data_IF_063095628455
#
_entry.id   IF_063095628455
#
_cell.length_a   1.000
_cell.length_b   1.000
_cell.length_c   1.000
_cell.angle_alpha   90.00
_cell.angle_beta   90.00
_cell.angle_gamma   90.00
#
_symmetry.space_group_name_H-M   'P 1'
#
loop_
_entity.id
_entity.type
_entity.pdbx_description
1 polymer ?
#
# COMPACT_ATOMS: atom_id res chain seq x y z
N UNK A 1 7.80 -11.47 13.97
CA UNK A 1 7.85 -10.04 14.17
C UNK A 1 9.76 -9.97 13.58
N UNK A 2 10.20 -9.15 14.85
CA UNK A 2 11.50 -8.61 14.71
C UNK A 2 12.43 -9.21 13.51
N UNK A 3 12.61 -10.48 13.73
CA UNK A 3 13.69 -10.68 12.44
C UNK A 3 12.81 -11.23 11.22
N UNK A 4 12.20 -10.85 11.21
CA UNK A 4 10.69 -10.56 9.60
C UNK A 4 10.50 -9.15 9.19
N UNK A 5 10.57 -8.33 9.72
CA UNK A 5 10.31 -6.81 9.89
C UNK A 5 11.32 -6.26 8.56
N UNK A 6 12.26 -6.55 9.16
CA UNK A 6 12.88 -5.73 7.17
C UNK A 6 12.63 -6.57 6.11
N UNK A 7 12.65 -7.82 6.28
CA UNK A 7 12.38 -8.55 4.61
C UNK A 7 10.80 -8.28 4.58
N UNK A 8 10.13 -7.93 5.48
CA UNK A 8 8.53 -7.73 5.11
C UNK A 8 8.55 -6.44 4.10
N UNK A 9 9.31 -5.35 5.11
CA UNK A 9 9.16 -4.52 4.46
C UNK A 9 9.79 -4.10 3.36
N UNK A 10 11.28 -4.84 2.89
CA UNK A 10 11.81 -4.89 1.77
C UNK A 10 10.52 -5.61 0.61
N UNK A 11 10.26 -6.76 1.03
CA UNK A 11 9.15 -7.25 0.21
C UNK A 11 8.43 -6.55 -0.65
N UNK A 12 7.57 -5.80 0.26
CA UNK A 12 6.17 -4.94 -0.03
C UNK A 12 6.28 -3.58 -0.60
N UNK A 13 7.72 -2.99 -0.76
CA UNK A 13 8.66 -1.95 -1.24
C UNK A 13 9.43 -1.81 -2.33
N UNK A 14 10.71 -2.20 -1.85
CA UNK A 14 11.91 -2.43 -2.84
C UNK A 14 13.07 -3.58 -2.60
N UNK A 15 12.23 -4.28 -3.81
CA UNK A 15 13.02 -5.78 -3.70
C UNK A 15 13.93 -5.80 -4.88
N UNK A 16 15.18 -6.94 -5.04
CA UNK A 16 15.89 -7.00 -5.82
C UNK A 16 16.93 -6.17 -6.10
N UNK A 17 17.58 -5.21 -4.91
CA UNK A 17 17.65 -4.31 -5.26
C UNK A 17 17.79 -2.71 -5.76
N UNK A 18 15.75 -2.78 -6.51
CA UNK A 18 15.81 -1.61 -6.99
C UNK A 18 15.24 -0.43 -6.17
N UNK A 19 15.79 -0.57 -4.88
CA UNK A 19 15.75 0.53 -4.23
C UNK A 19 14.23 0.77 -3.36
N UNK A 20 13.87 1.53 -2.81
CA UNK A 20 12.40 1.46 -2.11
C UNK A 20 11.27 1.88 -2.93
N UNK A 21 11.59 2.25 -3.87
CA UNK A 21 10.41 2.31 -4.75
C UNK A 21 9.04 3.44 -4.02
N UNK A 22 9.49 4.71 -3.27
CA UNK A 22 8.86 5.96 -2.46
C UNK A 22 9.00 7.06 -3.45
N UNK A 23 7.68 7.77 -2.92
CA UNK A 23 8.00 8.84 -3.87
C UNK A 23 9.22 9.66 -3.21
N UNK A 24 10.02 9.93 -3.99
CA UNK A 24 11.32 10.74 -3.83
C UNK A 24 11.29 11.94 -4.13
N UNK A 25 10.19 12.49 -4.81
CA UNK A 25 9.85 13.79 -5.07
C UNK A 25 9.38 14.55 -3.42
N UNK A 26 8.63 14.07 -3.16
CA UNK A 26 7.63 14.92 -1.64
C UNK A 26 8.05 13.79 -0.45
N UNK A 27 7.67 13.33 0.62
CA UNK A 27 7.85 12.82 1.91
C UNK A 27 8.30 11.87 1.83
N UNK A 28 8.48 10.80 1.17
CA UNK A 28 9.47 9.65 1.13
C UNK A 28 8.26 8.25 1.66
N UNK A 29 7.41 8.84 1.97
CA UNK A 29 6.61 7.86 3.04
C UNK A 29 5.71 6.94 2.41
N UNK A 30 5.36 7.03 1.51
CA UNK A 30 4.29 6.26 0.77
C UNK A 30 4.78 5.92 -0.82
N UNK A 31 4.35 4.66 -1.50
CA UNK A 31 4.89 4.37 -2.62
C UNK A 31 4.49 5.31 -3.48
N UNK A 32 5.30 5.95 -4.98
CA UNK A 32 5.33 6.46 -5.83
C UNK A 32 6.08 6.13 -7.22
N UNK A 33 6.19 4.85 -7.40
CA UNK A 33 7.32 3.89 -8.39
C UNK A 33 7.90 5.39 -9.35
N UNK A 34 6.80 5.37 -10.17
CA UNK A 34 6.70 7.03 -11.16
C UNK A 34 7.98 7.68 -10.73
N UNK A 35 8.41 8.31 -9.55
CA UNK A 35 9.05 9.43 -9.56
C UNK A 35 10.06 8.75 -9.49
N UNK A 36 10.54 7.52 -9.43
CA UNK A 36 12.29 7.05 -9.32
C UNK A 36 13.12 7.29 -10.76
N UNK A 37 12.02 7.43 -11.71
CA UNK A 37 12.66 7.94 -13.62
C UNK A 37 12.24 9.03 -13.46
N UNK A 38 13.06 9.71 -14.52
CA UNK A 38 12.52 11.32 -15.01
C UNK A 38 13.21 12.61 -13.93
N UNK A 39 13.71 12.30 -13.19
CA UNK A 39 14.24 13.30 -11.64
C UNK A 39 15.46 13.21 -12.12
N UNK A 40 16.05 14.34 -11.07
CA UNK A 40 17.67 14.57 -11.01
C UNK A 40 18.25 14.35 -10.17
N UNK A 41 17.76 13.36 -9.03
CA UNK A 41 17.94 12.79 -7.70
C UNK A 41 19.06 11.33 -7.80
N UNK A 42 18.99 10.87 -9.15
CA UNK A 42 20.26 10.09 -9.23
C UNK A 42 19.21 8.48 -8.80
N UNK A 43 18.19 8.15 -8.07
CA UNK A 43 17.75 7.11 -7.56
C UNK A 43 16.73 6.64 -8.69
N UNK A 44 17.49 5.64 -9.68
CA UNK A 44 16.64 5.32 -11.36
C UNK A 44 16.27 4.19 -11.20
N UNK A 45 15.04 3.66 -11.55
CA UNK A 45 15.18 2.50 -12.02
C UNK A 45 15.27 1.99 -13.47
N UNK A 46 15.52 2.86 -14.21
CA UNK A 46 15.37 3.08 -15.76
C UNK A 46 14.41 2.46 -16.45
N UNK A 47 13.07 1.82 -16.15
CA UNK A 47 12.16 1.26 -15.93
C UNK A 47 11.62 1.53 -17.59
N UNK A 48 11.11 0.42 -18.23
CA UNK A 48 10.34 0.65 -19.46
C UNK A 48 9.42 -0.06 -19.63
N UNK A 49 8.63 -0.18 -20.95
CA UNK A 49 7.86 -1.50 -21.46
C UNK A 49 8.17 -2.98 -21.22
N UNK A 50 9.81 -3.14 -21.31
CA UNK A 50 10.45 -4.16 -21.64
C UNK A 50 11.29 -4.67 -20.45
N UNK A 51 12.14 -3.54 -19.68
CA UNK A 51 13.43 -3.88 -18.64
C UNK A 51 13.14 -2.96 -17.67
N UNK A 52 13.98 -2.72 -16.29
CA UNK A 52 14.25 -2.90 -15.08
C UNK A 52 15.68 -3.03 -14.83
N UNK A 53 15.91 -1.94 -14.11
CA UNK A 53 17.09 -2.16 -13.16
C UNK A 53 18.27 -1.11 -13.74
N UNK A 54 19.76 -1.01 -12.89
CA UNK A 54 20.52 0.46 -13.37
C UNK A 54 21.63 -0.54 -13.94
N UNK A 55 21.88 -0.48 -15.10
CA UNK A 55 23.47 -1.27 -15.72
C UNK A 55 24.79 -0.44 -14.30
N UNK A 56 25.23 -1.04 -13.86
CA UNK A 56 26.42 -0.75 -13.25
C UNK A 56 27.56 -1.09 -13.17
N UNK A 57 27.82 -2.65 -14.19
CA UNK A 57 28.71 -2.88 -14.90
C UNK A 57 30.09 -2.22 -15.28
N UNK A 58 31.10 -2.41 -15.43
CA UNK A 58 32.36 -2.25 -15.74
C UNK A 58 32.50 -1.93 -17.52
N UNK A 59 31.73 -2.86 -17.57
CA UNK A 59 31.53 -3.78 -19.49
C UNK A 59 30.69 -2.76 -19.79
N UNK A 60 29.63 -2.25 -19.38
CA UNK A 60 28.50 -1.70 -20.19
C UNK A 60 27.91 -0.91 -19.65
N UNK A 61 28.29 -0.22 -18.31
CA UNK A 61 27.28 0.50 -17.57
C UNK A 61 27.68 1.61 -16.90
N UNK A 62 27.83 2.01 -15.69
CA UNK A 62 28.20 3.41 -14.79
C UNK A 62 29.56 2.88 -14.34
N UNK A 63 30.17 1.92 -14.17
CA UNK A 63 31.42 1.21 -14.05
C UNK A 63 31.38 1.58 -12.15
N UNK A 64 30.20 1.49 -11.75
CA UNK A 64 30.16 1.60 -10.35
C UNK A 64 30.76 0.05 -9.58
N UNK A 65 30.47 -1.04 -10.63
CA UNK A 65 30.79 -2.65 -9.41
C UNK A 65 32.42 -2.35 -9.81
N UNK A 66 33.20 -1.80 -10.46
CA UNK A 66 34.50 -1.74 -10.40
C UNK A 66 34.74 -1.02 -9.24
N UNK A 67 34.08 -0.35 -8.44
CA UNK A 67 34.89 0.20 -7.24
C UNK A 67 34.86 -0.21 -6.14
N UNK A 68 34.53 -1.93 -6.11
CA UNK A 68 34.57 -2.56 -5.41
C UNK A 68 36.20 -3.80 -5.49
N UNK A 69 36.61 -4.35 -4.29
CA UNK A 69 37.33 -5.19 -4.29
C UNK A 69 37.49 -6.23 -5.36
N UNK A 70 38.48 -6.61 -5.90
CA UNK A 70 38.22 -7.50 -7.36
C UNK A 70 37.45 -8.48 -7.19
N UNK A 71 37.48 -9.29 -5.84
CA UNK A 71 36.73 -10.64 -5.59
C UNK A 71 34.84 -10.36 -6.01
N UNK A 72 34.63 -8.81 -5.07
CA UNK A 72 33.36 -8.33 -4.81
C UNK A 72 33.04 -8.02 -6.69
N UNK A 73 34.28 -7.16 -7.13
CA UNK A 73 34.07 -6.27 -8.56
C UNK A 73 33.25 -7.85 -9.27
N UNK A 74 34.16 -8.45 -9.60
CA UNK A 74 33.86 -10.02 -10.48
C UNK A 74 32.51 -10.77 -9.74
N UNK A 75 32.02 -10.52 -8.65
CA UNK A 75 30.86 -10.98 -8.14
C UNK A 75 29.26 -10.24 -8.72
N UNK A 76 29.84 -8.86 -8.51
CA UNK A 76 28.75 -7.85 -9.34
C UNK A 76 28.62 -7.73 -10.89
N UNK A 77 29.97 -8.00 -11.45
CA UNK A 77 30.09 -7.81 -13.63
C UNK A 77 28.91 -8.51 -13.71
N UNK A 78 29.21 -10.16 -13.26
CA UNK A 78 28.62 -11.01 -13.64
C UNK A 78 27.14 -11.15 -13.07
N UNK A 79 26.46 -10.97 -14.31
CA UNK A 79 24.78 -11.20 -13.76
C UNK A 79 24.71 -13.07 -13.13
N UNK A 80 25.33 -13.67 -13.95
CA UNK A 80 25.16 -15.03 -13.25
C UNK A 80 25.79 -15.42 -11.71
N UNK A 81 26.69 -14.43 -11.52
CA UNK A 81 27.37 -14.57 -10.27
C UNK A 81 26.24 -13.81 -9.07
N UNK A 82 26.21 -12.60 -9.73
CA UNK A 82 25.42 -11.28 -8.77
C UNK A 82 23.62 -11.95 -7.94
N UNK A 83 24.07 -12.09 -7.04
CA UNK A 83 22.68 -12.47 -5.62
C UNK A 83 21.33 -11.68 -6.62
N UNK A 84 20.33 -12.47 -6.41
CA UNK A 84 18.96 -11.78 -6.40
C UNK A 84 19.00 -10.54 -6.00
N UNK A 85 18.84 -10.43 -5.06
CA UNK A 85 18.29 -9.76 -4.28
C UNK A 85 19.42 -7.86 -4.56
N UNK A 86 20.41 -8.26 -4.99
CA UNK A 86 21.15 -7.45 -5.64
C UNK A 86 21.40 -7.04 -7.02
N UNK A 87 20.74 -8.37 -7.73
CA UNK A 87 20.97 -8.00 -9.55
C UNK A 87 20.37 -6.43 -9.76
N UNK A 88 19.37 -5.93 -9.53
CA UNK A 88 18.57 -4.73 -9.52
C UNK A 88 19.22 -3.46 -9.66
N UNK A 89 20.10 -3.57 -8.77
CA UNK A 89 21.23 -2.63 -8.66
C UNK A 89 22.09 -2.64 -9.41
N UNK A 90 22.92 -3.85 -9.77
CA UNK A 90 23.99 -4.08 -10.39
C UNK A 90 23.35 -3.76 -12.44
N UNK A 91 22.20 -4.36 -12.81
CA UNK A 91 21.87 -4.87 -13.89
C UNK A 91 20.60 -4.04 -14.22
N UNK A 92 20.77 -3.77 -15.61
CA UNK A 92 19.62 -3.71 -16.35
C UNK A 92 19.16 -5.08 -17.24
N UNK A 93 18.16 -5.25 -16.97
CA UNK A 93 17.31 -6.55 -17.50
C UNK A 93 16.18 -6.50 -18.13
N UNK A 94 15.83 -7.29 -18.81
CA UNK A 94 14.37 -7.63 -19.25
C UNK A 94 13.65 -8.28 -18.12
N UNK A 95 12.35 -7.92 -18.13
CA UNK A 95 11.08 -8.27 -16.93
C UNK A 95 11.71 -9.80 -16.76
N UNK A 96 11.25 -10.44 -17.94
CA UNK A 96 11.55 -12.33 -18.22
C UNK A 96 13.09 -12.43 -17.80
N UNK A 97 13.70 -12.09 -17.61
CA UNK A 97 15.23 -12.65 -17.09
C UNK A 97 14.57 -13.33 -15.66
N UNK A 98 15.22 -14.63 -15.69
CA UNK A 98 15.09 -15.90 -14.91
C UNK A 98 16.05 -15.23 -14.07
N UNK A 99 15.63 -15.74 -12.68
CA UNK A 99 16.31 -15.39 -11.21
C UNK A 99 16.89 -16.59 -10.76
N UNK A 100 17.63 -16.98 -10.21
CA UNK A 100 18.32 -18.02 -9.57
C UNK A 100 17.24 -19.05 -8.52
N UNK A 101 16.11 -18.35 -8.41
CA UNK A 101 14.61 -18.82 -8.13
C UNK A 101 14.32 -19.76 -8.77
N UNK A 102 14.72 -19.10 -10.39
CA UNK A 102 13.72 -19.73 -11.35
C UNK A 102 12.60 -19.18 -11.73
N UNK A 103 12.07 -17.87 -10.89
CA UNK A 103 10.94 -16.78 -11.04
C UNK A 103 11.63 -15.73 -12.33
N UNK A 104 10.90 -15.00 -13.16
CA UNK A 104 11.27 -14.41 -13.44
C UNK A 104 11.33 -12.81 -12.87
N UNK A 105 11.84 -11.82 -13.19
CA UNK A 105 12.18 -10.90 -12.48
C UNK A 105 10.80 -10.59 -12.04
N UNK A 106 9.66 -9.52 -12.98
CA UNK A 106 8.24 -9.47 -13.18
C UNK A 106 7.44 -10.42 -12.42
N UNK A 107 7.89 -11.69 -11.99
CA UNK A 107 6.90 -12.27 -11.45
C UNK A 107 7.64 -12.56 -9.91
N UNK A 108 8.67 -12.69 -10.01
CA UNK A 108 8.96 -12.87 -8.32
C UNK A 108 8.37 -11.41 -7.81
N UNK A 109 8.94 -10.25 -8.50
CA UNK A 109 8.38 -8.81 -8.09
C UNK A 109 6.71 -9.16 -7.52
N UNK A 110 5.86 -9.32 -8.38
CA UNK A 110 4.33 -9.42 -7.59
C UNK A 110 4.56 -10.61 -6.50
N UNK A 111 5.57 -11.32 -6.51
CA UNK A 111 5.09 -12.55 -5.45
C UNK A 111 5.49 -12.37 -4.12
N UNK A 112 6.47 -11.43 -4.04
CA UNK A 112 7.15 -11.12 -3.08
C UNK A 112 6.32 -9.48 -2.31
N UNK A 113 5.70 -8.67 -3.50
CA UNK A 113 5.01 -7.46 -2.56
C UNK A 113 3.66 -8.47 -2.22
N UNK A 114 3.46 -9.72 -2.90
CA UNK A 114 1.89 -10.20 -2.23
C UNK A 114 2.35 -10.44 -0.63
N UNK A 115 3.61 -11.29 -0.67
CA UNK A 115 4.33 -12.28 0.85
C UNK A 115 4.58 -11.23 1.44
N UNK A 116 5.56 -10.01 0.92
CA UNK A 116 5.50 -8.78 2.04
C UNK A 116 4.18 -8.17 3.11
N UNK A 117 3.33 -8.13 1.79
CA UNK A 117 1.91 -7.60 2.75
C UNK A 117 1.40 -8.29 3.52
N UNK A 118 1.22 -9.67 3.01
CA UNK A 118 0.76 -11.08 4.23
C UNK A 118 1.15 -10.94 5.33
N UNK A 119 3.06 -10.79 4.92
CA UNK A 119 3.96 -11.03 6.27
C UNK A 119 3.59 -9.95 7.48
N UNK A 120 3.16 -8.78 6.70
CA UNK A 120 2.90 -7.47 7.95
C UNK A 120 1.55 -7.83 8.38
N UNK A 121 0.59 -8.69 8.05
CA UNK A 121 -0.91 -8.63 8.84
C UNK A 121 -0.23 -9.86 9.94
N UNK A 122 0.28 -10.36 9.66
CA UNK A 122 0.86 -11.25 11.10
C UNK A 122 1.13 -11.27 12.08
N UNK A 123 2.32 -9.36 11.88
CA UNK A 123 2.63 -8.34 13.46
C UNK A 123 1.19 -8.53 14.07
N UNK A 124 0.32 -8.12 14.04
CA UNK A 124 -0.69 -7.49 14.46
C UNK A 124 -1.00 -8.88 15.46
N UNK A 125 -1.36 -9.97 15.29
CA UNK A 125 -2.18 -11.44 15.82
C UNK A 125 -0.58 -11.62 16.95
N UNK A 126 0.09 -11.30 15.96
CA UNK A 126 1.70 -11.54 17.28
C UNK A 126 2.06 -10.66 18.11
N UNK A 127 1.65 -9.26 17.97
CA UNK A 127 1.57 -8.88 18.91
C UNK A 127 0.10 -8.41 20.15
N UNK A 128 -0.96 -8.89 19.44
CA UNK A 128 -1.85 -9.02 20.33
C UNK A 128 -1.84 -10.27 21.42
N UNK A 129 -1.30 -11.31 21.00
CA UNK A 129 -0.82 -12.35 21.84
C UNK A 129 -0.01 -11.92 23.20
N UNK A 130 0.33 -10.75 23.04
CA UNK A 130 1.40 -9.63 24.37
C UNK A 130 0.65 -9.21 25.41
N UNK A 131 -0.71 -9.28 25.15
CA UNK A 131 -1.56 -8.12 25.88
C UNK A 131 -1.68 -9.04 27.28
N UNK A 132 -1.53 -7.86 28.40
CA UNK A 132 -1.01 -8.12 29.79
C UNK A 132 0.09 -8.78 29.88
N UNK A 133 1.19 -8.52 29.16
CA UNK A 133 2.53 -8.74 29.32
C UNK A 133 3.21 -7.32 28.77
N UNK A 134 2.79 -6.72 28.81
CA UNK A 134 3.64 -5.39 28.07
C UNK A 134 2.70 -4.50 28.68
N UNK A 135 3.08 -3.43 29.63
CA UNK A 135 2.65 -2.41 30.00
C UNK A 135 1.58 -1.66 29.05
N UNK A 136 0.29 -1.19 29.64
CA UNK A 136 -0.50 -1.09 28.58
C UNK A 136 0.01 0.48 27.40
N UNK A 137 0.74 1.49 27.74
CA UNK A 137 0.71 2.46 26.68
C UNK A 137 1.59 1.75 25.32
N UNK A 138 2.70 0.97 26.35
CA UNK A 138 3.95 0.62 24.72
C UNK A 138 2.63 -0.55 24.01
N UNK A 139 1.94 -1.57 24.79
CA UNK A 139 1.20 -2.46 23.68
C UNK A 139 0.09 -1.49 22.98
N UNK A 140 -0.65 -0.67 23.38
CA UNK A 140 -1.38 0.06 22.64
C UNK A 140 -0.98 0.66 21.61
N UNK A 141 -0.05 1.61 21.26
CA UNK A 141 1.02 2.46 20.58
C UNK A 141 1.41 1.72 19.56
N UNK A 142 1.85 0.55 19.94
CA UNK A 142 2.75 -0.78 18.72
C UNK A 142 1.92 -1.45 18.37
N UNK A 143 0.52 -1.63 19.11
CA UNK A 143 -0.87 -2.13 18.01
C UNK A 143 -1.21 -1.78 17.56
N UNK A 144 -1.41 0.04 17.84
CA UNK A 144 -1.58 1.12 16.36
C UNK A 144 -1.28 1.42 15.33
N UNK A 145 0.41 1.11 15.37
CA UNK A 145 1.53 1.14 14.34
C UNK A 145 1.20 -0.21 13.68
N UNK A 146 1.39 -1.39 14.24
CA UNK A 146 1.11 -2.58 13.74
C UNK A 146 -0.19 -3.00 12.78
N UNK A 147 -1.23 -2.61 13.23
CA UNK A 147 -2.25 -2.33 12.14
C UNK A 147 -2.12 -1.29 11.00
N UNK A 148 -1.56 -0.27 11.30
CA UNK A 148 -1.36 1.02 10.26
C UNK A 148 -0.34 0.15 9.39
N UNK A 149 0.62 -0.51 9.99
CA UNK A 149 1.43 -0.94 8.53
C UNK A 149 1.19 -2.07 7.79
N UNK A 150 0.51 -3.14 8.48
CA UNK A 150 -0.89 -4.15 7.90
C UNK A 150 -1.69 -3.40 6.96
N UNK A 151 -2.58 -2.26 6.88
CA UNK A 151 -3.14 -1.85 6.01
C UNK A 151 -2.24 -0.96 4.80
N UNK A 152 -1.71 0.11 5.50
CA UNK A 152 -0.75 0.31 4.55
C UNK A 152 -0.07 -0.47 3.46
N UNK A 153 0.67 -1.59 3.84
CA UNK A 153 1.29 -2.61 3.26
C UNK A 153 0.75 -2.66 1.99
N UNK A 154 -0.95 -2.88 2.40
CA UNK A 154 -1.79 -3.34 0.86
C UNK A 154 -1.47 -2.40 -0.37
N UNK A 155 -1.42 -0.66 -0.03
CA UNK A 155 -1.26 0.12 -0.81
C UNK A 155 0.23 0.13 -1.15
N UNK A 156 1.36 -0.51 -0.35
CA UNK A 156 2.29 0.06 -1.24
C UNK A 156 2.45 -1.32 -2.65
N UNK A 157 2.04 -2.52 -2.03
CA UNK A 157 2.07 -3.48 -2.92
C UNK A 157 1.12 -3.07 -3.79
N UNK A 158 -0.24 -2.95 -3.98
CA UNK A 158 -0.84 -2.46 -4.49
C UNK A 158 -0.06 -1.20 -5.76
N UNK A 159 0.08 -0.73 -5.11
CA UNK A 159 0.70 0.51 -6.12
C UNK A 159 2.07 0.24 -6.85
N UNK A 160 2.65 -0.34 -6.16
CA UNK A 160 4.15 -0.86 -7.30
C UNK A 160 3.67 -1.89 -8.64
N UNK A 161 2.68 -3.36 -7.80
CA UNK A 161 2.34 -4.04 -8.80
C UNK A 161 1.69 -3.82 -9.61
N UNK A 162 0.07 -2.70 -9.34
CA UNK A 162 -0.38 -2.34 -10.47
C UNK A 162 0.97 -1.53 -11.53
N UNK A 163 1.75 -0.44 -10.61
CA UNK A 163 2.68 0.18 -11.94
C UNK A 163 3.55 -0.71 -13.29
N UNK A 164 4.01 -1.35 -12.18
CA UNK A 164 4.83 -2.37 -13.05
C UNK A 164 4.18 -3.44 -14.28
N UNK A 165 3.12 -3.77 -13.14
CA UNK A 165 2.38 -4.59 -14.33
C UNK A 165 1.74 -3.38 -15.46
N UNK A 166 1.03 -2.62 -15.58
CA UNK A 166 0.59 -1.60 -16.30
C UNK A 166 2.28 -1.29 -17.35
N UNK A 167 3.24 -1.04 -16.94
CA UNK A 167 4.26 -0.89 -17.47
C UNK A 167 4.47 -1.76 -18.61
N UNK A 168 4.52 -3.30 -18.00
CA UNK A 168 5.41 -4.27 -18.74
C UNK A 168 4.22 -4.92 -19.64
N UNK A 169 2.78 -4.75 -19.00
CA UNK A 169 2.10 -5.31 -19.88
C UNK A 169 2.37 -6.90 -19.59
N UNK A 170 3.13 -7.95 -18.56
CA UNK A 170 3.31 -9.26 -18.59
C UNK A 170 2.31 -9.51 -16.80
N UNK A 171 1.22 -10.33 -17.67
CA UNK A 171 0.26 -10.84 -16.06
C UNK A 171 1.32 -11.44 -15.08
N UNK A 172 0.53 -11.29 -13.82
CA UNK A 172 0.64 -11.88 -13.23
C UNK A 172 -0.10 -13.84 -13.17
N UNK A 173 1.09 -14.67 -13.13
CA UNK A 173 1.22 -16.21 -13.24
C UNK A 173 -0.20 -16.64 -12.08
N UNK A 174 -0.32 -15.48 -11.08
CA UNK A 174 -1.59 -16.49 -10.18
C UNK A 174 -2.73 -15.46 -10.52
N UNK A 175 -2.75 -14.33 -11.40
CA UNK A 175 -4.25 -13.44 -11.62
C UNK A 175 -4.17 -12.89 -10.70
N UNK A 176 -3.25 -12.12 -9.42
CA UNK A 176 -3.81 -11.37 -8.47
C UNK A 176 -4.09 -9.86 -9.07
N UNK A 177 -2.66 -9.59 -9.56
CA UNK A 177 -2.49 -7.76 -9.59
C UNK A 177 -3.86 -7.66 -10.84
N UNK A 178 -4.32 -6.40 -10.03
CA UNK A 178 -5.28 -5.69 -11.06
C UNK A 178 -6.69 -6.49 -10.72
N UNK A 179 -6.91 -7.53 -10.10
CA UNK A 179 -7.67 -8.48 -9.82
C UNK A 179 -8.46 -8.85 -8.42
N UNK A 180 -9.18 -7.85 -7.64
CA UNK A 180 -9.75 -7.94 -6.54
C UNK A 180 -11.28 -8.31 -6.17
N UNK A 181 -11.51 -9.71 -6.33
CA UNK A 181 -12.88 -9.60 -6.56
C UNK A 181 -13.69 -9.58 -5.02
N UNK A 182 -13.07 -9.05 -3.77
CA UNK A 182 -13.63 -9.11 -2.85
C UNK A 182 -13.80 -7.24 -2.56
N UNK A 183 -13.18 -6.50 -4.02
CA UNK A 183 -13.60 -5.12 -3.58
C UNK A 183 -14.64 -4.37 -4.36
N UNK A 184 -15.19 -3.49 -3.42
CA UNK A 184 -15.98 -2.61 -4.13
C UNK A 184 -15.64 -1.15 -4.15
N UNK A 185 -15.41 -1.14 -5.62
CA UNK A 185 -14.65 0.81 -5.46
C UNK A 185 -15.99 1.86 -5.50
N UNK A 186 -15.53 2.53 -4.84
CA UNK A 186 -16.75 3.96 -3.87
C UNK A 186 -16.61 4.35 -5.32
N UNK A 187 -16.42 4.64 -6.23
CA UNK A 187 -16.74 5.11 -7.79
C UNK A 187 -17.79 4.61 -8.26
N UNK A 188 -17.55 3.33 -8.07
CA UNK A 188 -18.99 2.46 -8.53
C UNK A 188 -20.27 2.30 -7.01
N UNK A 189 -20.41 2.87 -6.38
CA UNK A 189 -21.17 2.75 -5.38
C UNK A 189 -21.92 3.68 -6.10
N UNK A 190 -23.63 3.86 -5.17
CA UNK A 190 -24.47 5.30 -5.36
C UNK A 190 -24.12 6.19 -4.46
N UNK A 191 -23.81 6.87 -5.00
CA UNK A 191 -23.14 8.60 -4.83
C UNK A 191 -24.60 9.31 -4.35
N UNK A 192 -24.07 10.21 -2.97
CA UNK A 192 -25.14 11.42 -2.76
C UNK A 192 -24.05 12.39 -1.89
N UNK A 193 -24.09 13.54 -2.54
CA UNK A 193 -22.72 14.74 -1.89
C UNK A 193 -21.14 13.86 -1.79
N UNK A 194 -20.64 13.11 -3.02
CA UNK A 194 -19.62 12.59 -3.43
C UNK A 194 -19.41 12.35 -4.92
N UNK A 195 -18.12 13.15 -5.35
CA UNK A 195 -18.26 12.60 -6.66
C UNK A 195 -16.63 12.14 -7.09
N UNK A 196 -16.25 11.45 -7.99
CA UNK A 196 -15.67 10.75 -8.26
C UNK A 196 -14.06 11.70 -8.57
N UNK A 197 -13.07 10.97 -8.05
CA UNK A 197 -11.70 12.05 -8.12
C UNK A 197 -10.75 11.30 -8.81
N UNK A 198 -9.86 11.78 -10.06
CA UNK A 198 -8.82 11.14 -10.69
C UNK A 198 -7.40 10.98 -9.77
N UNK A 199 -6.98 10.21 -8.94
CA UNK A 199 -5.89 10.24 -7.70
C UNK A 199 -4.72 10.38 -8.92
N UNK A 200 -3.36 10.94 -8.33
CA UNK A 200 -2.49 11.27 -9.10
C UNK A 200 -1.20 11.13 -7.58
N UNK A 201 -0.14 10.23 -7.62
CA UNK A 201 -0.14 9.17 -8.76
C UNK A 201 -1.17 8.48 -8.69
N UNK A 202 -1.68 7.25 -10.13
CA UNK A 202 -3.10 6.82 -10.14
C UNK A 202 -2.92 5.79 -9.70
N UNK A 203 -2.13 4.51 -9.40
CA UNK A 203 -1.52 3.59 -8.38
C UNK A 203 -1.93 3.49 -6.98
N UNK A 204 -1.72 5.05 -6.56
CA UNK A 204 -2.11 4.33 -4.85
C UNK A 204 -3.68 5.01 -4.61
N UNK A 205 -4.53 4.67 -5.91
CA UNK A 205 -6.05 4.44 -5.70
C UNK A 205 -6.27 2.91 -6.29
N UNK A 206 -7.50 2.55 -5.43
CA UNK A 206 -7.85 1.00 -6.62
C UNK A 206 -8.30 1.15 -7.72
N UNK A 207 -8.26 0.83 -8.75
CA UNK A 207 -8.69 1.71 -10.13
C UNK A 207 -9.12 2.82 -10.61
N UNK A 208 -7.78 3.17 -9.85
CA UNK A 208 -7.13 4.60 -10.10
C UNK A 208 -8.34 6.19 -9.81
N UNK A 209 -9.36 6.25 -9.24
CA UNK A 209 -10.09 6.74 -8.75
C UNK A 209 -10.32 6.39 -7.51
N UNK A 210 -10.82 7.69 -6.58
CA UNK A 210 -11.30 7.84 -5.18
C UNK A 210 -12.75 8.31 -5.64
N UNK A 211 -13.08 8.71 -4.09
CA UNK A 211 -14.81 9.79 -4.14
C UNK A 211 -14.28 10.61 -3.16
N UNK A 212 -14.60 11.62 -3.40
CA UNK A 212 -14.50 13.08 -2.65
C UNK A 212 -16.14 14.03 -2.14
N UNK A 213 -16.04 14.26 -1.53
CA UNK A 213 -17.20 15.35 -0.61
C UNK A 213 -17.09 16.09 -1.79
N UNK A 214 -18.38 16.30 -2.45
CA UNK A 214 -18.48 17.47 -3.16
C UNK A 214 -18.72 19.19 -2.55
N UNK A 215 -18.61 19.05 -1.62
CA UNK A 215 -18.34 20.60 -0.63
C UNK A 215 -17.72 20.19 0.80
N UNK A 216 -16.68 20.74 1.29
CA UNK A 216 -16.05 20.60 2.72
C UNK A 216 -17.37 21.13 3.90
N UNK A 217 -18.52 20.87 3.90
CA UNK A 217 -19.50 21.65 4.73
C UNK A 217 -20.78 20.52 4.64
N UNK A 218 -20.47 19.49 3.63
CA UNK A 218 -22.14 18.51 3.65
C UNK A 218 -21.35 17.38 3.58
N UNK A 219 -21.62 16.43 4.76
CA UNK A 219 -21.75 15.08 4.17
C UNK A 219 -21.47 14.31 3.25
N UNK A 220 -20.99 13.78 2.41
CA UNK A 220 -21.45 12.61 1.56
C UNK A 220 -21.84 11.36 1.91
N UNK A 221 -22.60 10.48 0.99
CA UNK A 221 -22.89 8.99 1.16
C UNK A 221 -22.47 7.73 -0.06
N UNK A 222 -21.94 6.84 0.57
CA UNK A 222 -21.71 6.17 -0.97
C UNK A 222 -22.64 5.09 -0.24
N UNK A 223 -23.42 4.23 -1.09
CA UNK A 223 -24.22 3.07 -0.88
C UNK A 223 -23.63 2.16 -1.66
N UNK A 224 -24.13 0.33 -1.56
CA UNK A 224 -24.15 -0.50 -2.19
C UNK A 224 -25.02 -1.95 -1.49
N UNK A 225 -25.49 -2.46 -2.45
CA UNK A 225 -25.96 -3.85 -2.34
C UNK A 225 -25.18 -4.74 -2.03
N UNK A 226 -24.65 -5.61 -1.22
CA UNK A 226 -23.95 -6.56 -1.26
C UNK A 226 -24.09 -7.92 -1.83
N UNK A 227 -23.28 -8.09 -2.76
CA UNK A 227 -23.62 -9.32 -3.49
C UNK A 227 -22.84 -10.54 -3.12
N UNK A 228 -22.59 -10.87 -2.02
CA UNK A 228 -21.60 -11.97 -1.01
C UNK A 228 -22.51 -12.80 -0.50
N UNK A 229 -22.47 -13.97 -0.20
CA UNK A 229 -23.23 -15.09 0.21
C UNK A 229 -22.95 -14.56 1.65
N UNK A 230 -24.48 -15.19 2.38
CA UNK A 230 -24.63 -14.80 3.55
C UNK A 230 -23.98 -15.52 4.57
N UNK A 231 -23.42 -14.75 5.91
CA UNK A 231 -21.67 -15.41 6.42
C UNK A 231 -20.99 -14.39 7.46
N UNK A 232 -20.40 -14.64 7.81
CA UNK A 232 -18.95 -13.69 8.94
C UNK A 232 -17.93 -13.51 7.90
N UNK A 233 -17.72 -12.02 8.14
CA UNK A 233 -16.55 -11.26 7.26
C UNK A 233 -15.69 -10.36 7.81
N UNK A 234 -14.87 -10.08 7.46
CA UNK A 234 -13.97 -8.78 7.92
C UNK A 234 -14.30 -7.71 6.32
N UNK A 235 -14.83 -6.53 6.91
CA UNK A 235 -15.06 -5.54 6.27
C UNK A 235 -13.79 -4.53 6.50
N UNK A 236 -13.14 -4.00 5.55
CA UNK A 236 -11.77 -3.35 4.92
C UNK A 236 -12.31 -2.26 4.72
N UNK A 237 -12.01 -1.00 5.17
CA UNK A 237 -12.83 0.58 4.32
C UNK A 237 -10.77 1.64 3.87
N UNK A 238 -10.42 1.41 2.82
CA UNK A 238 -9.27 2.02 2.26
C UNK A 238 -9.77 3.40 1.79
N UNK A 239 -9.32 4.38 2.72
CA UNK A 239 -9.58 5.87 2.84
C UNK A 239 -8.55 6.99 3.20
N UNK A 240 -8.22 8.20 2.64
CA UNK A 240 -7.27 9.49 2.92
C UNK A 240 -7.10 9.85 4.08
N UNK A 241 -6.30 10.05 4.82
CA UNK A 241 -5.79 11.03 6.07
C UNK A 241 -5.28 12.34 5.50
N UNK A 242 -5.85 13.02 5.33
CA UNK A 242 -5.19 14.13 4.82
C UNK A 242 -4.72 15.75 5.85
N UNK A 243 -3.64 16.21 5.92
CA UNK A 243 -3.23 17.26 6.41
C UNK A 243 -4.05 18.04 5.93
N UNK A 244 -5.05 18.96 7.36
CA UNK A 244 -5.60 20.20 7.34
C UNK A 244 -6.94 19.99 7.66
N UNK A 245 -7.31 18.49 7.81
CA UNK A 245 -8.83 17.96 8.79
C UNK A 245 -8.99 16.86 9.52
N UNK A 246 -9.57 16.51 9.95
CA UNK A 246 -9.87 15.52 10.74
C UNK A 246 -11.43 14.25 10.06
N UNK A 247 -11.64 14.39 9.00
CA UNK A 247 -12.66 14.09 8.52
C UNK A 247 -13.69 12.65 9.49
N UNK A 248 -15.03 12.68 9.53
CA UNK A 248 -15.79 11.65 10.23
C UNK A 248 -16.20 10.60 9.58
N UNK A 249 -16.26 9.48 9.69
CA UNK A 249 -16.76 8.26 8.70
C UNK A 249 -17.89 7.55 9.06
N UNK A 250 -18.95 6.83 9.23
CA UNK A 250 -19.36 6.28 9.47
C UNK A 250 -19.93 5.64 8.50
N UNK A 251 -19.65 3.90 8.67
CA UNK A 251 -19.86 2.65 7.90
C UNK A 251 -21.41 2.20 8.49
N UNK A 252 -22.18 1.54 7.69
CA UNK A 252 -23.55 1.32 8.06
C UNK A 252 -23.67 -0.09 7.56
N UNK A 253 -24.78 -1.43 7.94
CA UNK A 253 -25.15 -2.35 7.04
C UNK A 253 -26.78 -2.27 7.34
N UNK A 254 -27.14 -1.76 6.39
CA UNK A 254 -28.83 -1.52 6.49
C UNK A 254 -28.97 -0.38 7.06
N UNK A 255 -30.15 -0.19 8.99
CA UNK A 255 -29.78 0.71 9.57
C UNK A 255 -29.07 0.89 10.45
N UNK A 256 -28.39 -0.33 10.86
CA UNK A 256 -27.19 -0.50 11.96
C UNK A 256 -25.46 -0.15 11.82
N UNK A 257 -25.72 0.80 12.21
CA UNK A 257 -24.03 1.43 12.53
C UNK A 257 -22.98 0.41 12.92
N UNK A 258 -22.10 0.08 12.12
CA UNK A 258 -21.38 -1.44 11.95
C UNK A 258 -19.91 -0.33 13.28
N UNK A 259 -19.91 0.97 12.77
CA UNK A 259 -18.63 2.06 13.47
C UNK A 259 -18.50 2.99 12.82
N UNK A 260 -17.70 3.79 13.69
CA UNK A 260 -17.19 5.47 13.48
C UNK A 260 -15.94 5.50 14.00
N UNK A 261 -15.38 6.13 12.79
CA UNK A 261 -14.01 6.45 12.66
C UNK A 261 -13.63 8.28 12.52
N UNK A 262 -12.55 8.45 13.07
CA UNK A 262 -12.09 9.75 12.61
C UNK A 262 -10.53 9.75 11.71
N UNK A 263 -10.38 10.16 10.45
CA UNK A 263 -9.53 10.50 10.27
C UNK A 263 -8.38 11.56 10.77
N UNK A 264 -7.60 11.16 11.57
CA UNK A 264 -6.91 11.98 12.51
C UNK A 264 -5.41 11.09 13.10
N UNK A 265 -5.07 10.15 12.13
CA UNK A 265 -3.38 9.80 12.38
C UNK A 265 -2.30 10.83 12.51
N UNK A 266 -2.98 11.72 12.81
CA UNK A 266 -1.72 12.91 12.66
C UNK A 266 0.09 12.74 13.15
N UNK A 267 0.76 13.45 12.76
CA UNK A 267 2.19 13.52 13.31
C UNK A 267 2.20 13.60 14.83
N UNK A 268 3.47 13.59 15.60
CA UNK A 268 3.90 13.70 16.80
C UNK A 268 4.36 15.38 17.00
N UNK A 269 3.10 16.02 17.43
CA UNK A 269 3.78 17.68 17.98
C UNK A 269 3.63 17.01 19.37
N UNK A 270 5.40 17.70 20.03
CA UNK A 270 6.26 17.30 21.17
C UNK A 270 4.73 17.62 22.01
N UNK A 271 3.56 18.50 21.98
CA UNK A 271 3.01 19.22 23.40
C UNK A 271 0.95 18.33 23.43
N UNK A 272 1.31 17.48 22.90
CA UNK A 272 -0.69 16.66 23.36
C UNK A 272 0.01 15.60 24.08
N UNK A 273 -0.79 15.82 24.68
CA UNK A 273 -1.83 14.73 25.72
C UNK A 273 -2.43 13.42 24.52
N UNK A 274 -2.29 12.78 24.19
CA UNK A 274 -2.01 12.02 22.80
C UNK A 274 -3.33 11.50 22.88
N UNK A 275 -3.66 11.37 21.40
CA UNK A 275 -4.28 10.01 20.80
C UNK A 275 -3.12 9.52 20.26
N UNK A 276 -2.80 8.29 19.71
CA UNK A 276 -1.74 7.72 18.90
C UNK A 276 -1.44 8.43 17.36
N UNK A 277 -0.19 8.39 17.62
CA UNK A 277 0.39 9.29 16.73
C UNK A 277 1.40 8.59 15.81
N UNK A 278 1.11 8.80 13.88
CA UNK A 278 2.25 8.24 13.41
C UNK A 278 3.37 9.40 13.01
N UNK A 279 4.23 8.66 12.55
CA UNK A 279 5.85 9.51 12.91
C UNK A 279 6.35 9.59 11.28
N UNK A 280 5.29 10.37 10.63
CA UNK A 280 5.93 11.22 9.33
C UNK A 280 4.89 12.34 8.99
N UNK A 281 5.81 13.00 7.86
CA UNK A 281 5.43 14.19 7.30
C UNK A 281 3.63 13.74 7.14
N UNK A 282 2.96 14.77 7.24
CA UNK A 282 1.98 14.09 6.22
C UNK A 282 1.17 15.18 5.23
N UNK A 283 0.59 14.52 4.48
CA UNK A 283 0.35 14.86 3.41
C UNK A 283 -1.32 15.87 2.97
N UNK A 284 -0.97 16.78 2.04
CA UNK A 284 -2.73 17.54 1.92
C UNK A 284 -3.06 16.67 0.66
N UNK A 285 -2.22 15.81 0.12
CA UNK A 285 -3.04 15.03 -1.15
C UNK A 285 -3.82 14.10 -1.18
N UNK A 286 -4.82 13.56 -1.96
CA UNK A 286 -5.06 12.18 -1.84
C UNK A 286 -4.04 11.30 -2.37
N UNK A 287 -3.17 10.82 -1.84
CA UNK A 287 -1.72 9.72 -2.10
C UNK A 287 -1.12 8.73 -1.46
N UNK A 288 -0.18 8.16 -2.05
CA UNK A 288 0.09 6.82 -1.20
C UNK A 288 0.51 7.22 0.09
N UNK A 289 0.52 7.99 0.97
CA UNK A 289 1.29 9.40 1.84
C UNK A 289 0.35 9.36 2.88
N UNK A 290 -0.97 9.81 2.26
CA UNK A 290 -1.90 9.78 3.12
C UNK A 290 -3.48 8.64 3.11
N UNK A 291 -3.09 7.74 2.38
CA UNK A 291 -3.60 6.24 2.18
C UNK A 291 -3.83 5.29 3.89
N UNK A 292 -4.81 5.17 4.15
CA UNK A 292 -4.45 4.23 5.28
C UNK A 292 -5.93 3.00 5.07
N UNK A 293 -6.38 2.46 6.29
CA UNK A 293 -7.11 1.47 6.17
C UNK A 293 -7.60 1.14 7.31
N UNK A 294 -9.29 0.90 7.76
CA UNK A 294 -9.95 0.33 8.68
C UNK A 294 -10.14 -0.90 8.64
N UNK A 295 -10.49 -1.64 9.62
CA UNK A 295 -11.61 -2.83 9.46
C UNK A 295 -12.17 -3.41 10.19
N UNK A 296 -13.32 -3.94 9.78
CA UNK A 296 -14.74 -4.60 11.00
C UNK A 296 -14.43 -5.78 11.02
N UNK A 297 -13.79 -6.68 12.11
CA UNK A 297 -13.45 -8.16 12.22
C UNK A 297 -15.41 -8.88 12.58
N UNK A 298 -15.13 -9.77 12.24
CA UNK A 298 -16.46 -10.79 12.44
C UNK A 298 -18.00 -10.44 12.33
N UNK A 299 -18.01 -9.65 10.82
CA UNK A 299 -19.31 -8.58 10.81
C UNK A 299 -19.92 -10.17 9.96
N UNK A 300 -21.10 -10.11 10.90
CA UNK A 300 -22.46 -10.99 9.99
C UNK A 300 -23.14 -9.88 8.71
N UNK A 301 -22.96 -11.00 7.29
CA UNK A 301 -23.72 -10.53 6.34
C UNK A 301 -24.88 -11.28 6.22
N UNK A 302 -25.77 -10.61 5.65
CA UNK A 302 -26.80 -11.33 4.56
C UNK A 302 -26.57 -10.97 3.20
N UNK A 303 -27.17 -12.06 2.40
CA UNK A 303 -26.89 -11.28 0.65
C UNK A 303 -28.18 -10.90 0.31
N UNK A 304 -27.37 -9.50 0.03
CA UNK A 304 -28.78 -8.33 -0.22
C UNK A 304 -28.81 -6.94 0.61
N UNK A 305 -27.50 -7.15 2.20
CA UNK A 305 -27.54 -6.16 3.08
C UNK A 305 -27.02 -4.74 2.26
N UNK A 306 -27.60 -3.90 2.60
CA UNK A 306 -27.24 -2.60 2.20
C UNK A 306 -26.06 -2.11 2.90
N UNK A 307 -24.84 -1.81 2.33
CA UNK A 307 -23.60 -1.30 2.99
C UNK A 307 -23.71 0.25 2.46
N UNK A 308 -23.62 1.28 3.59
CA UNK A 308 -23.72 2.14 3.03
C UNK A 308 -22.21 3.19 4.53
N UNK A 309 -21.57 4.03 3.48
CA UNK A 309 -20.57 5.02 4.27
C UNK A 309 -20.94 6.22 4.05
N UNK A 310 -21.15 6.95 5.28
CA UNK A 310 -21.44 8.38 4.78
C UNK A 310 -19.94 9.03 5.77
N UNK A 311 -19.43 9.84 5.13
CA UNK A 311 -18.16 10.84 5.11
C UNK A 311 -18.41 12.06 5.32
N UNK A 312 -18.19 12.42 6.60
CA UNK A 312 -18.02 13.93 6.65
C UNK A 312 -17.32 14.74 7.13
N UNK A 313 -16.97 15.92 5.89
CA UNK A 313 -15.50 16.65 5.50
C UNK A 313 -14.77 17.66 6.95
N UNK A 314 -14.02 17.41 6.91
CA UNK A 314 -13.29 18.74 8.11
C UNK A 314 -12.75 19.86 7.79
N UNK A 315 -12.16 20.61 7.54
CA UNK A 315 -11.31 21.61 7.60
C UNK A 315 -11.11 21.96 5.73
N UNK A 316 -9.78 20.87 5.25
CA UNK A 316 -9.34 20.97 3.77
C UNK A 316 -9.53 19.46 3.76
N UNK A 317 -10.51 18.55 4.45
CA UNK A 317 -10.27 16.94 3.85
C UNK A 317 -11.27 17.00 3.88
N UNK A 318 -12.00 16.59 2.28
CA UNK A 318 -12.82 16.46 1.19
C UNK A 318 -13.84 14.92 1.81
N UNK A 319 -13.65 14.00 2.91
CA UNK A 319 -13.60 13.28 3.26
C UNK A 319 -13.60 11.80 2.54
N UNK A 320 -12.06 11.61 1.52
CA UNK A 320 -11.94 10.38 0.73
C UNK A 320 -12.06 9.82 1.20
N UNK A 321 -12.55 8.40 -0.07
CA UNK A 321 -12.47 7.02 0.03
C UNK A 321 -12.45 6.77 -1.41
N UNK A 322 -11.62 5.08 -0.69
CA UNK A 322 -11.14 4.34 -2.37
C UNK A 322 -12.25 3.11 -2.39
N UNK A 323 -12.18 2.48 -1.86
CA UNK A 323 -12.96 1.39 -1.86
C UNK A 323 -12.85 0.45 -0.35
N UNK A 324 -14.40 -0.55 -0.29
CA UNK A 324 -14.85 -1.50 0.49
C UNK A 324 -14.00 -2.68 0.26
N UNK A 325 -13.69 -3.47 1.21
CA UNK A 325 -13.25 -5.00 1.23
C UNK A 325 -14.02 -5.64 1.70
N UNK A 326 -14.66 -6.93 1.07
CA UNK A 326 -15.79 -8.18 1.96
C UNK A 326 -15.03 -9.22 1.90
N UNK A 327 -14.12 -9.39 2.91
CA UNK A 327 -13.01 -10.56 3.42
C UNK A 327 -13.57 -11.73 3.74
N UNK A 328 -13.32 -12.98 3.71
CA UNK A 328 -13.42 -13.83 4.64
C UNK A 328 -12.24 -13.78 5.95
N UNK A 329 -12.80 -14.20 7.08
CA UNK A 329 -11.82 -13.98 8.36
C UNK A 329 -10.81 -14.35 8.35
N UNK A 330 -10.03 -13.25 8.61
CA UNK A 330 -8.26 -13.53 8.35
C UNK A 330 -7.66 -13.59 7.26
N UNK A 331 -8.93 -13.27 5.75
CA UNK A 331 -8.07 -12.85 4.59
C UNK A 331 -7.48 -11.67 4.17
N UNK A 332 -6.92 -11.65 3.50
CA UNK A 332 -6.44 -9.87 2.79
C UNK A 332 -7.05 -10.21 1.57
N UNK A 333 -6.96 -9.13 1.11
CA UNK A 333 -7.35 -8.74 -0.70
C UNK A 333 -6.30 -9.39 -1.57
#
# INVERSE_FOLDING_TARGET
MSMESWPAYENYSGNLGIQTLNDILYTHYGPNPQTLDGNGWGQWTRADGFSIGMDRTVSNGTGFAGQYPEEVAQMYEDIATTPDNYLLWFHHVNYTHILKSGATVIQDFYDQHYAGAQTAQTFVPAWKSLEGKIDNERYTDQLFRQVYQAGHSIVWRDAIANYYHNLSGIPDKAGRVGHYPSRIEAENMILDGYEPYAVSPFEVASNYTAIVTTSNMTAGTASTILDFDSGTYDIAVNYYDMYGGASHYSLMINNDTLGEWTADAKPYIANQAAPRILGHTPSIYVDGHSAIRITFSNVTLNKGDMLKIIGTPDGNEPAPLDYVSVLQPGKID
#
